data_IF_606784610879
#
_entry.id   IF_606784610879
#
_cell.length_a   1.000
_cell.length_b   1.000
_cell.length_c   1.000
_cell.angle_alpha   90.00
_cell.angle_beta   90.00
_cell.angle_gamma   90.00
#
_symmetry.space_group_name_H-M   'P 1'
#
loop_
_entity.id
_entity.type
_entity.pdbx_description
1 polymer ?
#
# COMPACT_ATOMS: atom_id res chain seq x y z
N UNK A 1 -19.07 -3.57 -0.55
CA UNK A 1 -18.29 -4.71 -1.26
C UNK A 1 -17.00 -4.03 -1.58
N UNK A 2 -15.72 -4.12 -0.58
CA UNK A 2 -14.63 -3.46 -0.78
C UNK A 2 -14.20 -4.43 -2.13
N UNK A 3 -13.78 -3.33 -3.00
CA UNK A 3 -13.50 -3.50 -4.45
C UNK A 3 -11.81 -3.52 -4.92
N UNK A 4 -11.42 -3.91 -3.59
CA UNK A 4 -9.84 -4.38 -4.03
C UNK A 4 -9.44 -5.26 -5.00
N UNK A 5 -9.24 -4.36 -5.99
CA UNK A 5 -8.11 -5.52 -7.42
C UNK A 5 -7.57 -6.95 -6.73
N UNK A 6 -7.64 -7.80 -7.45
CA UNK A 6 -7.18 -9.31 -6.99
C UNK A 6 -5.59 -9.46 -7.25
N UNK A 7 -4.92 -9.03 -6.62
CA UNK A 7 -3.25 -9.33 -6.79
C UNK A 7 -2.59 -10.63 -6.98
N UNK A 8 -2.22 -11.21 -8.14
CA UNK A 8 -1.53 -12.67 -8.01
C UNK A 8 -0.63 -12.40 -8.26
N UNK A 9 0.45 -12.49 -7.26
CA UNK A 9 1.91 -12.30 -7.58
C UNK A 9 2.34 -11.40 -6.34
N UNK A 10 3.68 -10.58 -6.78
CA UNK A 10 3.99 -9.70 -5.40
C UNK A 10 3.10 -8.28 -6.01
N UNK A 11 2.66 -7.73 -4.59
CA UNK A 11 2.01 -6.51 -4.59
C UNK A 11 2.70 -5.46 -5.28
N UNK A 12 3.62 -5.79 -4.87
CA UNK A 12 4.66 -4.19 -5.14
C UNK A 12 4.96 -4.07 -6.94
N UNK A 13 4.86 -4.97 -7.81
CA UNK A 13 4.81 -4.90 -9.09
C UNK A 13 3.50 -4.76 -9.73
N UNK A 14 2.95 -4.88 -9.00
CA UNK A 14 0.82 -4.62 -9.24
C UNK A 14 0.71 -2.93 -8.93
N UNK A 15 1.45 -2.17 -7.50
CA UNK A 15 1.07 -1.32 -7.33
C UNK A 15 2.00 0.27 -8.07
N UNK A 16 3.70 -0.31 -8.14
CA UNK A 16 3.85 0.36 -8.80
C UNK A 16 3.89 0.82 -10.46
N UNK A 17 2.72 -0.15 -10.68
CA UNK A 17 2.38 -0.12 -12.13
C UNK A 17 1.41 0.99 -12.32
N UNK A 18 0.79 1.42 -11.11
CA UNK A 18 -0.56 1.75 -11.04
C UNK A 18 -0.19 3.92 -10.42
N UNK A 19 -1.01 4.79 -11.29
CA UNK A 19 -0.90 6.14 -10.81
C UNK A 19 -1.95 6.03 -9.41
N UNK A 20 -1.91 7.14 -8.88
CA UNK A 20 -2.98 7.05 -7.62
C UNK A 20 -4.15 7.27 -7.89
N UNK A 21 -4.46 8.05 -9.15
CA UNK A 21 -5.73 8.16 -10.10
C UNK A 21 -6.15 7.04 -10.63
N UNK A 22 -5.35 5.97 -10.77
CA UNK A 22 -6.03 4.31 -10.97
C UNK A 22 -6.67 3.61 -10.48
N UNK A 23 -6.35 4.22 -9.13
CA UNK A 23 -6.72 3.37 -7.72
C UNK A 23 -8.03 4.01 -7.38
N UNK A 24 -8.98 2.72 -7.23
CA UNK A 24 -10.58 3.41 -6.25
C UNK A 24 -10.46 3.86 -4.84
N UNK A 25 -11.30 4.42 -4.31
CA UNK A 25 -11.42 4.97 -3.18
C UNK A 25 -11.43 4.08 -2.09
N UNK A 26 -11.44 2.89 -2.31
CA UNK A 26 -10.80 1.87 -1.17
C UNK A 26 -10.17 1.33 -1.12
N UNK A 27 -9.16 1.55 -2.02
CA UNK A 27 -7.94 1.35 -2.63
C UNK A 27 -6.57 2.61 -2.10
N UNK A 28 -7.34 3.51 -2.17
CA UNK A 28 -6.95 4.77 -1.79
C UNK A 28 -6.97 5.19 -0.33
N UNK A 29 -8.06 4.84 0.28
CA UNK A 29 -8.47 4.42 1.89
C UNK A 29 -7.49 3.67 2.35
N UNK A 30 -6.64 2.34 1.93
CA UNK A 30 -6.00 1.56 2.66
C UNK A 30 -4.80 1.68 2.65
N UNK A 31 -4.24 2.57 1.13
CA UNK A 31 -3.08 3.55 1.17
C UNK A 31 -2.87 4.64 2.37
N UNK A 32 -3.88 5.34 2.82
CA UNK A 32 -4.11 6.52 3.36
C UNK A 32 -3.65 5.79 4.59
N UNK A 33 -4.13 5.02 5.18
CA UNK A 33 -3.86 3.78 6.21
C UNK A 33 -2.66 3.99 6.72
N UNK A 34 -1.92 3.33 5.35
CA UNK A 34 -0.27 3.55 5.89
C UNK A 34 0.42 5.05 5.89
N UNK A 35 -0.34 5.91 5.38
CA UNK A 35 0.09 7.33 5.43
C UNK A 35 0.81 7.79 3.90
N UNK A 36 -0.03 6.77 3.16
CA UNK A 36 0.29 7.03 1.49
C UNK A 36 -0.98 8.24 1.20
N UNK A 37 -0.62 9.14 0.16
CA UNK A 37 -1.18 10.05 -0.39
C UNK A 37 -1.08 10.22 -1.79
N UNK A 38 -1.79 10.98 -2.73
CA UNK A 38 -1.47 11.19 -4.46
C UNK A 38 -0.26 11.87 -4.58
N UNK A 39 0.18 12.92 -3.33
CA UNK A 39 1.31 13.65 -3.43
C UNK A 39 2.30 12.67 -3.15
N UNK A 40 2.53 12.16 -2.49
CA UNK A 40 3.68 10.90 -1.93
C UNK A 40 3.61 9.74 -3.08
N UNK A 41 2.48 9.30 -3.46
CA UNK A 41 2.56 8.60 -4.02
C UNK A 41 2.99 8.50 -5.65
N UNK A 42 2.98 9.87 -6.15
CA UNK A 42 3.26 10.70 -7.02
C UNK A 42 4.65 11.30 -7.31
N UNK A 43 5.24 10.59 -6.07
CA UNK A 43 6.62 11.26 -6.03
C UNK A 43 6.28 13.60 -5.67
N UNK A 44 5.62 13.60 -5.69
CA UNK A 44 5.26 14.97 -5.08
C UNK A 44 5.65 15.66 -4.18
N UNK A 45 5.63 14.85 -2.93
CA UNK A 45 6.04 14.61 -1.61
C UNK A 45 7.09 13.73 -1.06
N UNK A 46 7.50 13.66 0.06
CA UNK A 46 7.78 12.60 0.96
C UNK A 46 7.24 11.29 1.32
N UNK A 47 7.66 9.92 0.87
CA UNK A 47 6.73 9.27 1.57
C UNK A 47 6.40 8.79 2.87
N UNK A 48 5.27 8.21 2.94
CA UNK A 48 5.27 7.95 4.64
C UNK A 48 6.02 7.44 5.09
N UNK A 49 6.67 7.32 6.62
CA UNK A 49 6.90 6.23 7.31
C UNK A 49 6.81 4.96 8.16
N UNK A 50 5.53 4.68 7.26
CA UNK A 50 5.30 3.44 6.75
C UNK A 50 6.26 2.48 5.82
N UNK A 51 6.80 3.39 4.99
CA UNK A 51 7.31 2.79 4.04
C UNK A 51 8.73 2.47 4.26
N UNK A 52 9.28 2.88 5.55
CA UNK A 52 10.64 2.66 6.01
C UNK A 52 10.55 1.84 7.38
N UNK A 53 9.25 1.35 7.34
CA UNK A 53 8.94 0.16 8.90
C UNK A 53 8.88 -1.17 7.76
N UNK A 54 9.71 -1.58 9.02
CA UNK A 54 9.36 -3.25 8.41
C UNK A 54 8.22 -3.86 9.04
N UNK A 55 7.33 -5.13 8.07
CA UNK A 55 6.19 -5.01 8.30
C UNK A 55 5.58 -5.71 10.16
N UNK A 56 6.84 -5.96 11.35
CA UNK A 56 6.67 -6.04 12.29
C UNK A 56 6.26 -4.68 13.32
N UNK A 57 6.98 -3.52 12.78
CA UNK A 57 6.96 -2.29 13.23
C UNK A 57 5.87 -1.36 12.68
N UNK A 58 4.87 -1.82 12.05
CA UNK A 58 3.98 -1.40 11.44
C UNK A 58 2.23 -1.72 12.39
N UNK A 59 1.46 -1.06 12.29
CA UNK A 59 0.52 -1.23 13.56
C UNK A 59 -0.53 -1.96 12.68
N UNK A 60 -1.27 -2.29 13.71
CA UNK A 60 -2.11 -3.48 13.46
C UNK A 60 -3.05 -3.17 12.26
N UNK A 61 -3.65 -1.46 12.18
CA UNK A 61 -3.95 -0.86 11.26
C UNK A 61 -3.40 -1.34 10.33
N UNK A 62 -2.05 -0.74 9.81
CA UNK A 62 -1.37 -0.91 8.88
C UNK A 62 -1.27 -1.92 7.94
N UNK A 63 -0.92 -3.27 8.92
CA UNK A 63 -1.15 -4.79 8.31
C UNK A 63 -1.80 -4.67 8.15
N UNK A 64 -3.16 -4.47 8.41
CA UNK A 64 -4.39 -5.00 7.99
C UNK A 64 -4.99 -4.36 6.66
N UNK A 65 -4.65 -3.10 6.70
CA UNK A 65 -4.56 -2.46 5.30
C UNK A 65 -3.42 -3.17 4.35
N UNK A 66 -2.52 -3.44 4.39
CA UNK A 66 -1.17 -3.77 3.41
C UNK A 66 -1.54 -5.24 2.98
N UNK A 67 -2.39 -6.16 4.25
CA UNK A 67 -3.00 -7.61 3.59
C UNK A 67 -3.64 -7.29 2.81
N UNK A 68 -4.87 -6.30 2.79
CA UNK A 68 -6.17 -6.66 2.38
C UNK A 68 -5.66 -5.91 0.49
N UNK A 69 -4.24 -4.98 0.50
CA UNK A 69 -3.94 -4.97 -1.04
C UNK A 69 -3.19 -6.02 -1.06
N UNK A 70 -2.89 -7.09 -0.32
CA UNK A 70 -2.50 -7.54 -1.11
C UNK A 70 -1.12 -8.02 -0.59
N UNK A 71 -0.43 -7.52 0.31
CA UNK A 71 1.07 -7.59 0.88
C UNK A 71 0.93 -8.48 2.03
N UNK A 72 2.07 -9.25 2.06
CA UNK A 72 2.34 -10.49 3.38
C UNK A 72 3.27 -9.47 3.92
N UNK A 73 3.70 -10.03 5.30
CA UNK A 73 5.18 -10.36 5.61
C UNK A 73 6.50 -10.35 4.94
N UNK A 74 6.28 -10.93 3.87
CA UNK A 74 7.16 -11.61 3.02
C UNK A 74 7.61 -10.88 2.16
N UNK A 75 6.39 -10.70 1.28
CA UNK A 75 6.49 -9.66 0.18
C UNK A 75 6.85 -8.19 1.11
N UNK A 76 6.14 -7.67 2.03
CA UNK A 76 7.08 -6.51 2.43
C UNK A 76 8.30 -5.86 2.99
N UNK A 77 8.85 -6.59 3.39
CA UNK A 77 10.00 -7.29 4.11
C UNK A 77 10.90 -7.34 2.98
N UNK A 78 10.50 -8.08 2.12
CA UNK A 78 11.45 -8.42 0.59
C UNK A 78 11.88 -7.21 -0.36
N UNK A 79 10.97 -5.87 -0.30
CA UNK A 79 10.91 -4.73 -0.76
C UNK A 79 12.01 -3.68 -0.33
#
# INVERSE_FOLDING_TARGET
MSNIRKISGNPGDTWDDLSWTDMNNDEQALWATLGWNEASWEEDSDAPDSNEKYWEDLTENERDAATKLGYNQSYWDED
#
